data_IF_414945249586
#
_entry.id   IF_414945249586
#
_cell.length_a   1.000
_cell.length_b   1.000
_cell.length_c   1.000
_cell.angle_alpha   90.00
_cell.angle_beta   90.00
_cell.angle_gamma   90.00
#
_symmetry.space_group_name_H-M   'P 1'
#
loop_
_entity.id
_entity.type
_entity.pdbx_description
1 polymer ?
#
# COMPACT_ATOMS: atom_id res chain seq x y z
N UNK A 1 18.94 1.91 -16.43
CA UNK A 1 18.50 1.74 -18.20
C UNK A 1 17.43 2.32 -17.94
N UNK A 2 16.98 3.00 -19.23
CA UNK A 2 15.89 3.97 -20.01
C UNK A 2 14.87 2.65 -19.76
N UNK A 3 13.78 2.71 -18.81
CA UNK A 3 12.75 1.32 -19.14
C UNK A 3 12.17 1.60 -20.28
N UNK A 4 11.40 3.13 -20.31
CA UNK A 4 11.08 3.55 -22.25
C UNK A 4 11.69 2.87 -23.34
N UNK A 5 12.58 3.04 -23.40
CA UNK A 5 13.68 2.71 -24.35
C UNK A 5 13.46 0.80 -24.37
N UNK A 6 13.74 0.14 -23.58
CA UNK A 6 13.73 -1.45 -23.38
C UNK A 6 12.19 -1.74 -24.24
N UNK A 7 10.89 -1.46 -23.55
CA UNK A 7 9.55 -1.04 -23.88
C UNK A 7 9.67 -1.03 -25.76
N UNK A 8 9.71 0.34 -26.04
CA UNK A 8 9.99 1.09 -27.56
C UNK A 8 10.66 -0.33 -28.35
N UNK A 9 11.89 -0.23 -28.02
CA UNK A 9 12.53 -1.55 -28.95
C UNK A 9 11.91 -2.63 -28.84
N UNK A 10 10.98 -3.28 -27.61
CA UNK A 10 10.47 -4.32 -27.96
C UNK A 10 9.50 -4.29 -28.93
N UNK A 11 8.47 -2.84 -28.92
CA UNK A 11 7.55 -2.77 -29.74
C UNK A 11 8.16 -2.77 -31.01
N UNK A 12 8.97 -2.44 -31.47
CA UNK A 12 9.59 -2.59 -32.53
C UNK A 12 10.31 -3.75 -33.15
N UNK A 13 10.92 -4.64 -32.65
CA UNK A 13 11.27 -5.76 -32.97
C UNK A 13 10.49 -6.98 -33.16
N UNK A 14 8.97 -6.87 -32.54
CA UNK A 14 7.96 -7.92 -32.35
C UNK A 14 7.22 -7.62 -33.66
N UNK A 15 6.23 -9.21 -33.72
CA UNK A 15 5.13 -9.33 -34.55
C UNK A 15 3.55 -8.51 -33.19
N UNK A 16 2.73 -8.06 -33.85
CA UNK A 16 1.65 -7.28 -33.21
C UNK A 16 0.55 -8.66 -32.46
N UNK A 17 0.92 -9.89 -33.20
CA UNK A 17 0.45 -10.90 -32.39
C UNK A 17 1.19 -11.30 -30.92
N UNK A 18 2.42 -10.75 -31.06
CA UNK A 18 3.48 -11.39 -29.34
C UNK A 18 2.63 -9.74 -28.73
N UNK A 19 2.37 -8.62 -29.26
CA UNK A 19 2.06 -7.26 -28.12
C UNK A 19 0.91 -7.86 -27.77
N UNK A 20 -0.06 -8.24 -28.85
CA UNK A 20 -0.90 -8.52 -27.83
C UNK A 20 -0.94 -9.73 -26.71
N UNK A 21 -0.35 -10.79 -27.37
CA UNK A 21 -0.03 -11.46 -25.98
C UNK A 21 0.56 -11.12 -24.57
N UNK A 22 1.56 -10.30 -25.17
CA UNK A 22 2.13 -9.85 -23.86
C UNK A 22 1.14 -8.75 -23.09
N UNK A 23 0.33 -7.77 -24.02
CA UNK A 23 -0.40 -7.25 -23.17
C UNK A 23 -1.32 -8.11 -22.41
N UNK A 24 -1.92 -9.24 -23.55
CA UNK A 24 -3.13 -9.60 -22.28
C UNK A 24 -2.37 -10.27 -20.70
N UNK A 25 -0.79 -10.50 -20.79
CA UNK A 25 -0.74 -11.27 -20.10
C UNK A 25 -0.06 -10.29 -18.58
N UNK A 26 0.48 -8.60 -19.65
CA UNK A 26 0.53 -7.69 -18.54
C UNK A 26 -0.96 -7.44 -17.51
N UNK A 27 -2.08 -7.38 -18.39
CA UNK A 27 -3.35 -7.34 -17.74
C UNK A 27 -3.56 -8.29 -16.77
N UNK A 28 -3.53 -9.49 -17.14
CA UNK A 28 -3.60 -10.90 -16.52
C UNK A 28 -2.73 -10.86 -14.61
N UNK A 29 -1.48 -10.10 -14.71
CA UNK A 29 -0.34 -10.19 -13.88
C UNK A 29 -1.10 -9.37 -13.02
N UNK A 30 -1.92 -8.06 -13.78
CA UNK A 30 -1.93 -6.72 -12.82
C UNK A 30 -3.41 -7.46 -12.10
N UNK A 31 -4.23 -7.96 -12.74
CA UNK A 31 -5.53 -8.45 -12.24
C UNK A 31 -4.91 -9.84 -10.94
N UNK A 32 -4.17 -10.68 -10.72
CA UNK A 32 -3.84 -11.58 -10.04
C UNK A 32 -3.01 -10.31 -8.92
N UNK A 33 -2.51 -9.41 -9.28
CA UNK A 33 -1.94 -8.41 -8.08
C UNK A 33 -2.63 -7.78 -7.46
N UNK A 34 -3.69 -7.31 -7.50
CA UNK A 34 -5.08 -7.06 -7.37
C UNK A 34 -5.69 -7.52 -6.13
N UNK A 35 -5.88 -9.25 -6.90
CA UNK A 35 -6.49 -10.03 -6.26
C UNK A 35 -5.65 -10.37 -4.16
N UNK A 36 -4.39 -10.51 -4.89
CA UNK A 36 -3.20 -10.48 -3.82
C UNK A 36 -3.36 -9.47 -2.95
N UNK A 37 -3.42 -8.17 -2.96
CA UNK A 37 -3.29 -7.00 -2.59
C UNK A 37 -4.90 -6.78 -1.89
N UNK A 38 -5.95 -7.03 -2.64
CA UNK A 38 -7.05 -7.26 -1.55
C UNK A 38 -6.89 -8.39 -0.14
N UNK A 39 -6.23 -9.34 -0.82
CA UNK A 39 -6.58 -10.69 0.71
C UNK A 39 -5.04 -10.10 1.78
N UNK A 40 -4.60 -9.23 1.17
CA UNK A 40 -3.31 -8.76 2.14
C UNK A 40 -4.07 -7.38 3.03
N UNK A 41 -5.07 -6.87 2.44
CA UNK A 41 -5.95 -5.67 3.02
C UNK A 41 -6.76 -6.31 4.17
N UNK A 42 -7.05 -7.59 3.81
CA UNK A 42 -8.36 -8.32 4.75
C UNK A 42 -7.48 -8.39 5.76
N UNK A 43 -6.19 -9.55 5.77
CA UNK A 43 -5.26 -9.64 6.40
C UNK A 43 -5.47 -8.69 7.44
N UNK A 44 -4.53 -7.63 7.06
CA UNK A 44 -4.29 -6.25 7.97
C UNK A 44 -5.38 -5.90 8.89
N UNK A 45 -6.57 -5.52 8.05
CA UNK A 45 -7.85 -5.21 8.98
C UNK A 45 -8.21 -6.57 10.18
N UNK A 46 -7.85 -7.78 9.97
CA UNK A 46 -7.83 -8.68 11.02
C UNK A 46 -7.22 -8.79 12.24
N UNK A 47 -5.97 -8.59 11.71
CA UNK A 47 -4.41 -8.03 12.50
C UNK A 47 -4.76 -7.41 13.66
N UNK A 48 -5.71 -6.03 12.99
CA UNK A 48 -5.89 -4.95 13.82
C UNK A 48 -6.55 -5.57 14.92
N UNK A 49 -7.70 -5.85 13.96
CA UNK A 49 -8.67 -6.39 15.12
C UNK A 49 -8.02 -7.65 16.26
N UNK A 50 -7.56 -7.80 15.98
CA UNK A 50 -6.95 -9.28 16.86
C UNK A 50 -5.94 -8.71 17.53
N UNK A 51 -5.29 -7.72 17.27
CA UNK A 51 -4.15 -6.72 18.70
C UNK A 51 -5.27 -6.06 19.27
N UNK A 52 -6.63 -5.44 19.02
CA UNK A 52 -7.63 -4.47 19.73
C UNK A 52 -7.70 -5.57 20.60
N UNK A 53 -8.84 -6.61 20.45
CA UNK A 53 -8.94 -7.75 21.23
C UNK A 53 -7.90 -8.01 22.07
N UNK A 54 -6.95 -8.64 22.01
CA UNK A 54 -5.54 -8.79 22.54
C UNK A 54 -5.23 -7.87 23.92
N UNK A 55 -5.40 -6.73 23.30
CA UNK A 55 -4.98 -5.41 23.89
C UNK A 55 -6.33 -4.78 25.14
N UNK A 56 -7.35 -5.29 24.55
CA UNK A 56 -8.51 -4.96 25.71
C UNK A 56 -8.73 -6.09 26.85
N UNK A 57 -8.50 -6.72 26.62
CA UNK A 57 -8.55 -8.38 27.55
C UNK A 57 -7.54 -8.35 28.52
N UNK A 58 -8.20 -8.80 29.70
CA UNK A 58 -7.57 -9.46 30.69
C UNK A 58 -7.44 -11.05 30.34
N UNK A 59 -7.77 -11.32 29.09
CA UNK A 59 -8.62 -12.82 28.68
C UNK A 59 -6.92 -13.72 28.36
N UNK A 60 -6.76 -14.61 29.26
CA UNK A 60 -5.57 -15.34 29.21
C UNK A 60 -5.67 -16.59 28.15
N UNK A 61 -7.35 -16.68 28.41
CA UNK A 61 -7.19 -17.80 27.22
C UNK A 61 -7.73 -17.59 26.21
N UNK A 62 -8.35 -17.42 24.82
CA UNK A 62 -9.24 -17.38 23.93
C UNK A 62 -10.04 -18.60 23.56
N UNK A 63 -11.39 -18.84 23.86
CA UNK A 63 -12.08 -20.14 23.06
C UNK A 63 -12.60 -20.15 22.09
N UNK A 64 -12.53 -20.43 20.79
CA UNK A 64 -12.92 -20.41 20.01
C UNK A 64 -13.66 -21.57 19.49
N UNK A 65 -14.94 -21.66 20.01
CA UNK A 65 -15.53 -23.56 20.21
C UNK A 65 -15.38 -24.40 20.26
N UNK A 66 -14.08 -25.01 19.43
CA UNK A 66 -13.06 -26.34 19.82
C UNK A 66 -11.41 -25.92 19.97
N UNK A 67 -11.44 -25.14 19.36
CA UNK A 67 -9.94 -24.37 19.84
C UNK A 67 -10.23 -23.46 20.86
N UNK A 68 -9.29 -23.74 22.19
CA UNK A 68 -8.92 -22.86 23.12
C UNK A 68 -7.38 -22.76 22.67
N UNK A 69 -7.39 -21.38 22.95
CA UNK A 69 -5.42 -20.88 22.60
C UNK A 69 -5.55 -20.28 24.49
N UNK A 70 -4.56 -21.17 25.31
CA UNK A 70 -4.02 -21.14 26.26
C UNK A 70 -3.32 -20.11 26.48
N UNK A 71 -2.21 -19.67 25.61
CA UNK A 71 -1.58 -18.67 25.74
C UNK A 71 -1.42 -17.41 24.37
N UNK A 72 -2.39 -16.60 24.77
CA UNK A 72 -2.78 -15.13 23.91
C UNK A 72 -1.02 -14.57 23.90
N UNK A 73 -0.45 -14.56 24.92
CA UNK A 73 1.15 -13.58 24.77
C UNK A 73 1.64 -14.19 23.67
N UNK A 74 1.77 -15.66 22.55
CA UNK A 74 2.26 -15.76 21.54
C UNK A 74 1.66 -15.38 20.65
N UNK A 75 0.58 -14.73 20.22
CA UNK A 75 -0.24 -13.96 19.36
C UNK A 75 0.29 -12.78 19.59
N UNK A 76 0.74 -12.22 20.29
CA UNK A 76 1.14 -10.81 20.67
C UNK A 76 2.15 -10.73 20.36
N UNK A 77 2.79 -11.48 20.42
CA UNK A 77 4.38 -11.50 20.64
C UNK A 77 4.73 -11.71 18.41
N UNK A 78 3.86 -12.17 18.04
CA UNK A 78 3.90 -12.34 16.36
C UNK A 78 3.49 -11.40 15.91
N UNK A 79 2.23 -10.44 16.36
CA UNK A 79 1.22 -9.43 15.97
C UNK A 79 2.25 -8.69 15.06
N UNK A 80 3.69 -7.65 15.67
CA UNK A 80 3.90 -6.74 15.03
C UNK A 80 5.36 -7.38 13.85
N UNK A 81 5.42 -8.71 13.87
CA UNK A 81 6.35 -9.16 12.69
C UNK A 81 4.74 -9.14 11.19
N UNK A 82 4.25 -10.25 11.81
CA UNK A 82 2.74 -10.51 10.80
C UNK A 82 2.64 -8.94 10.12
N UNK A 83 2.58 -7.81 11.18
CA UNK A 83 1.86 -6.28 10.53
C UNK A 83 3.08 -6.25 9.77
N UNK A 84 4.22 -6.11 10.19
CA UNK A 84 5.54 -5.85 8.88
C UNK A 84 5.72 -6.28 7.71
N UNK A 85 5.23 -7.92 7.57
CA UNK A 85 5.37 -8.72 6.41
C UNK A 85 3.91 -7.90 5.80
N UNK A 86 2.99 -7.95 6.28
CA UNK A 86 2.12 -7.05 5.80
C UNK A 86 2.49 -6.04 4.86
N UNK A 87 2.88 -5.07 5.42
CA UNK A 87 3.09 -3.78 5.26
C UNK A 87 4.22 -3.93 3.56
N UNK A 88 5.03 -4.62 3.85
CA UNK A 88 6.42 -5.21 2.87
C UNK A 88 5.47 -5.84 1.70
N UNK A 89 4.95 -6.60 1.66
CA UNK A 89 4.88 -7.04 0.59
C UNK A 89 3.44 -6.49 -0.28
N UNK A 90 2.36 -5.34 0.30
CA UNK A 90 1.69 -4.94 -0.09
C UNK A 90 2.51 -3.16 -0.68
N UNK A 91 4.10 -2.53 -0.27
CA UNK A 91 4.70 -1.87 -0.82
C UNK A 91 5.19 -2.76 -2.46
N UNK A 92 5.88 -4.06 -2.29
CA UNK A 92 6.21 -4.78 -3.26
C UNK A 92 5.19 -4.87 -4.44
N UNK A 93 3.94 -5.15 -3.98
CA UNK A 93 2.78 -5.58 -5.17
C UNK A 93 2.70 -4.10 -5.78
N UNK A 94 2.22 -2.85 -5.10
CA UNK A 94 2.58 -1.61 -5.52
C UNK A 94 3.42 -1.43 -6.36
N UNK A 95 4.73 -1.16 -6.10
CA UNK A 95 5.94 -1.24 -7.08
C UNK A 95 5.65 -1.70 -7.99
N UNK A 96 5.38 -3.01 -8.32
CA UNK A 96 5.22 -4.27 -9.25
C UNK A 96 4.29 -3.77 -10.32
N UNK A 97 2.82 -3.54 -9.61
CA UNK A 97 1.65 -3.16 -10.34
C UNK A 97 2.10 -1.63 -10.87
N UNK A 98 2.65 -0.62 -10.29
CA UNK A 98 2.97 0.65 -11.45
C UNK A 98 3.84 0.29 -12.22
N UNK A 99 4.70 -0.78 -12.44
CA UNK A 99 5.76 -1.02 -13.32
C UNK A 99 4.88 -2.17 -14.76
N UNK A 100 4.11 -2.79 -14.13
CA UNK A 100 3.11 -3.18 -15.20
C UNK A 100 2.38 -2.53 -15.82
N UNK A 101 1.71 -1.53 -15.14
CA UNK A 101 0.89 -0.56 -15.44
C UNK A 101 1.67 0.60 -16.69
N UNK A 102 2.89 1.04 -16.03
CA UNK A 102 3.50 1.63 -17.17
C UNK A 102 4.04 0.94 -18.06
N UNK A 103 4.32 -0.16 -18.52
CA UNK A 103 4.50 -0.77 -19.60
C UNK A 103 3.32 -0.87 -20.62
N UNK A 104 2.29 -1.34 -19.75
CA UNK A 104 0.73 -1.45 -19.92
C UNK A 104 0.24 0.04 -21.23
N UNK A 105 0.44 1.16 -20.42
CA UNK A 105 0.29 2.23 -20.75
C UNK A 105 1.25 2.44 -21.96
N UNK A 106 2.31 2.64 -22.47
CA UNK A 106 3.26 2.74 -23.12
C UNK A 106 2.72 1.59 -24.58
N UNK A 107 2.40 0.65 -24.80
CA UNK A 107 2.03 -0.39 -25.24
C UNK A 107 0.73 0.21 -25.74
N UNK A 108 0.08 0.81 -24.82
CA UNK A 108 -1.57 1.43 -25.32
C UNK A 108 -1.33 2.42 -26.16
N UNK A 109 -0.10 3.53 -25.71
CA UNK A 109 -0.03 4.87 -26.21
C UNK A 109 0.33 4.05 -27.93
N UNK A 110 1.27 3.55 -28.20
CA UNK A 110 1.83 3.05 -29.19
C UNK A 110 0.62 2.95 -30.25
N UNK A 111 -0.26 1.67 -29.70
CA UNK A 111 -0.97 0.99 -30.68
C UNK A 111 -2.07 1.90 -30.73
N UNK A 112 -2.57 2.97 -30.16
CA UNK A 112 -4.37 3.62 -30.45
C UNK A 112 -3.87 5.24 -31.02
N UNK A 113 -2.60 5.22 -31.25
CA UNK A 113 -2.01 6.40 -30.84
C UNK A 113 -3.09 7.72 -30.62
N UNK A 114 -3.00 7.56 -28.82
CA UNK A 114 -3.78 8.29 -27.71
C UNK A 114 -2.82 9.39 -27.22
N UNK A 115 -2.86 10.31 -27.56
CA UNK A 115 -2.16 11.38 -26.83
C UNK A 115 -1.71 11.27 -26.08
N UNK A 116 -0.50 11.53 -25.59
CA UNK A 116 -0.23 11.08 -24.04
C UNK A 116 -0.62 11.94 -23.27
N UNK A 117 -1.54 11.31 -22.29
CA UNK A 117 -2.56 12.01 -21.23
C UNK A 117 -0.97 12.78 -20.42
N UNK A 118 -0.96 13.95 -20.93
CA UNK A 118 -0.04 15.00 -20.09
C UNK A 118 0.20 14.29 -19.01
N UNK A 119 1.52 14.10 -18.65
CA UNK A 119 2.28 13.25 -17.38
C UNK A 119 2.27 13.80 -16.18
N UNK A 120 0.63 14.29 -15.54
CA UNK A 120 0.64 14.57 -14.53
C UNK A 120 -0.45 13.76 -13.93
N UNK A 121 -1.49 13.01 -14.55
CA UNK A 121 -2.17 11.55 -14.16
C UNK A 121 -1.15 10.57 -14.15
N UNK A 122 -0.13 10.50 -12.83
CA UNK A 122 0.33 9.39 -12.09
C UNK A 122 -0.67 9.21 -11.79
N UNK A 123 -1.23 7.81 -12.37
CA UNK A 123 -2.08 7.04 -11.70
C UNK A 123 -1.26 6.78 -10.71
N UNK A 124 -1.54 7.06 -9.42
CA UNK A 124 -1.23 6.70 -7.96
C UNK A 124 -2.07 5.70 -8.44
N UNK A 125 -1.19 3.99 -8.23
CA UNK A 125 -2.07 3.18 -8.10
C UNK A 125 -2.62 3.20 -7.12
N UNK A 126 -4.00 3.86 -6.63
CA UNK A 126 -4.27 3.91 -5.18
C UNK A 126 -4.29 2.44 -4.55
N UNK A 127 -3.99 1.98 -3.84
CA UNK A 127 -4.02 1.01 -3.17
C UNK A 127 -5.15 0.16 -2.49
N UNK A 128 -5.79 -1.01 -2.65
CA UNK A 128 -7.07 -1.23 -2.13
C UNK A 128 -7.57 -0.85 -0.82
N UNK A 129 -6.66 -0.39 0.16
CA UNK A 129 -6.92 0.14 1.17
C UNK A 129 -7.05 1.63 0.74
N UNK A 130 -6.70 2.09 0.44
CA UNK A 130 -6.59 3.60 -0.01
C UNK A 130 -7.85 3.56 -0.96
N UNK A 131 -8.37 2.96 -1.77
CA UNK A 131 -9.54 2.79 -2.62
C UNK A 131 -10.86 2.06 -1.44
N UNK A 132 -10.46 1.81 -0.39
CA UNK A 132 -11.48 1.29 0.11
C UNK A 132 -11.97 2.06 1.11
N UNK A 133 -11.12 3.71 1.51
CA UNK A 133 -11.15 4.44 2.53
C UNK A 133 -11.79 5.94 1.90
N UNK A 134 -10.99 5.92 0.13
CA UNK A 134 -11.08 6.92 -0.62
C UNK A 134 -11.80 6.39 -2.01
N UNK A 135 -13.08 6.76 -2.31
CA UNK A 135 -13.81 5.92 -2.90
C UNK A 135 -13.43 7.15 -4.19
N UNK A 136 -13.41 7.21 -5.58
CA UNK A 136 -12.97 8.03 -6.83
C UNK A 136 -13.86 9.46 -6.93
N UNK A 137 -14.58 9.59 -6.18
CA UNK A 137 -15.45 10.77 -6.20
C UNK A 137 -15.15 11.88 -5.14
N UNK A 138 -14.49 11.57 -3.90
CA UNK A 138 -13.90 12.27 -2.98
C UNK A 138 -12.11 12.60 -3.48
N UNK A 139 -11.97 11.61 -3.99
CA UNK A 139 -10.61 11.62 -4.87
C UNK A 139 -10.51 13.04 -5.67
N UNK A 140 -11.59 13.02 -6.95
CA UNK A 140 -11.74 14.21 -7.37
C UNK A 140 -12.14 15.21 -7.15
N UNK A 141 -13.11 15.27 -6.25
CA UNK A 141 -13.70 16.53 -5.43
C UNK A 141 -11.87 17.26 -4.83
N UNK A 142 -11.43 16.42 -4.11
CA UNK A 142 -10.08 17.22 -3.53
C UNK A 142 -9.35 17.81 -4.64
N UNK A 143 -9.21 16.55 -6.10
CA UNK A 143 -7.90 17.26 -7.14
C UNK A 143 -8.99 18.31 -7.69
N UNK A 144 -9.77 18.69 -7.44
CA UNK A 144 -10.73 19.65 -8.39
C UNK A 144 -10.41 21.12 -7.47
N UNK A 145 -10.60 21.05 -5.74
CA UNK A 145 -10.26 21.97 -5.21
C UNK A 145 -8.84 22.45 -4.97
N UNK A 146 -8.28 22.00 -5.13
CA UNK A 146 -6.70 22.01 -5.37
C UNK A 146 -6.19 21.75 -6.62
N UNK A 147 -6.30 21.88 -7.80
CA UNK A 147 -6.11 21.70 -9.03
C UNK A 147 -7.16 22.99 -9.59
N UNK A 148 -6.22 24.31 -10.05
CA UNK A 148 -7.09 25.62 -10.83
C UNK A 148 -7.27 25.62 -12.00
N UNK A 149 -8.53 23.93 -12.65
CA UNK A 149 -8.46 23.71 -13.21
C UNK A 149 -9.51 24.94 -13.98
N UNK A 150 -10.67 25.73 -13.39
CA UNK A 150 -11.81 26.69 -13.95
C UNK A 150 -11.56 27.74 -13.29
N UNK A 151 -11.23 28.56 -12.31
CA UNK A 151 -11.15 29.91 -11.45
C UNK A 151 -9.77 30.90 -10.70
N UNK A 152 -9.01 29.93 -11.33
CA UNK A 152 -7.64 30.68 -10.65
C UNK A 152 -7.39 30.53 -9.34
N UNK A 153 -6.11 31.34 -8.60
CA UNK A 153 -5.81 30.79 -7.75
C UNK A 153 -6.22 30.22 -6.41
N UNK A 154 -6.06 29.31 -5.84
CA UNK A 154 -7.56 29.22 -4.64
C UNK A 154 -7.36 29.97 -3.57
N UNK A 155 -8.48 30.62 -3.05
CA UNK A 155 -8.26 31.62 -1.55
C UNK A 155 -8.13 30.49 -0.56
N UNK A 156 -7.10 31.40 0.63
CA UNK A 156 -6.51 30.66 1.97
C UNK A 156 -8.27 29.82 2.62
N UNK A 157 -9.12 30.42 2.43
CA UNK A 157 -10.12 30.09 2.97
C UNK A 157 -10.58 28.24 2.46
N UNK A 158 -10.75 28.62 1.25
CA UNK A 158 -11.21 27.31 0.14
C UNK A 158 -9.75 26.39 0.39
N UNK A 159 -8.49 26.49 0.43
CA UNK A 159 -7.63 25.50 0.65
C UNK A 159 -7.83 24.78 2.40
N UNK A 160 -7.90 25.84 3.48
CA UNK A 160 -7.84 25.70 4.33
C UNK A 160 -9.42 24.35 4.78
N UNK A 161 -10.75 24.94 3.88
CA UNK A 161 -11.72 23.74 3.95
C UNK A 161 -11.22 22.91 3.27
N UNK A 162 -10.67 22.82 2.19
CA UNK A 162 -10.33 21.08 1.68
C UNK A 162 -9.28 20.62 2.59
N UNK A 163 -8.43 21.08 3.24
CA UNK A 163 -7.46 20.91 4.08
C UNK A 163 -8.12 20.10 5.00
N UNK A 164 -9.11 20.44 5.75
CA UNK A 164 -10.04 20.40 6.62
C UNK A 164 -11.16 18.78 6.54
N UNK A 165 -11.12 18.75 5.25
CA UNK A 165 -11.87 17.65 4.75
C UNK A 165 -11.30 16.88 4.28
N UNK A 166 -10.17 16.74 3.80
CA UNK A 166 -8.27 16.04 4.35
C UNK A 166 -7.85 15.33 5.39
N UNK A 167 -8.59 16.28 5.97
CA UNK A 167 -7.73 15.41 7.47
C UNK A 167 -8.29 14.17 7.99
N UNK A 168 -9.62 14.05 8.08
CA UNK A 168 -10.22 12.65 8.38
C UNK A 168 -8.84 11.63 7.77
N UNK A 169 -9.08 11.87 6.18
CA UNK A 169 -8.61 10.98 5.21
C UNK A 169 -7.03 10.48 5.65
N UNK A 170 -5.95 11.65 5.82
CA UNK A 170 -4.95 11.29 6.17
C UNK A 170 -4.73 10.68 7.54
N UNK A 171 -5.76 10.90 8.73
CA UNK A 171 -5.71 10.05 10.09
C UNK A 171 -5.64 8.60 9.35
N UNK A 172 -6.26 8.16 8.66
CA UNK A 172 -6.94 7.10 8.14
C UNK A 172 -5.35 6.13 7.38
N UNK A 173 -4.93 7.33 6.35
CA UNK A 173 -3.46 7.02 6.02
C UNK A 173 -2.49 6.43 6.85
N UNK A 174 -2.26 7.11 7.97
CA UNK A 174 -1.59 7.12 9.53
C UNK A 174 -1.39 6.36 10.43
N UNK A 175 -3.08 6.09 10.26
CA UNK A 175 -3.35 4.71 11.56
C UNK A 175 -2.86 3.37 11.55
N UNK A 176 -2.14 3.08 10.22
CA UNK A 176 -1.50 2.01 9.97
C UNK A 176 -0.21 1.82 10.65
N UNK A 177 0.26 2.72 10.39
CA UNK A 177 1.83 2.81 10.85
C UNK A 177 1.63 2.88 12.76
N UNK A 178 0.94 3.67 13.10
CA UNK A 178 0.72 4.26 14.24
C UNK A 178 -0.05 3.14 15.23
N UNK A 179 -0.51 2.15 14.59
CA UNK A 179 -1.19 0.91 14.83
C UNK A 179 0.27 0.00 15.34
N UNK A 180 0.87 -0.18 14.15
CA UNK A 180 2.35 -0.98 14.17
C UNK A 180 3.45 -0.24 15.34
N UNK A 181 3.44 0.97 15.27
CA UNK A 181 4.34 1.36 16.54
C UNK A 181 3.81 1.32 17.62
N UNK A 182 2.45 0.93 18.29
CA UNK A 182 2.09 0.71 19.62
C UNK A 182 2.00 -0.88 19.44
N UNK A 183 2.26 -1.76 18.35
CA UNK A 183 2.53 -3.06 18.95
C UNK A 183 3.77 -3.22 19.20
N UNK A 184 4.97 -2.47 18.31
CA UNK A 184 6.20 -2.23 18.73
C UNK A 184 6.42 -2.15 20.01
N UNK A 185 6.03 -1.19 20.86
CA UNK A 185 6.16 -0.28 22.20
C UNK A 185 5.59 -1.74 23.04
N UNK A 186 4.40 -2.42 22.38
CA UNK A 186 3.79 -3.12 23.60
C UNK A 186 4.87 -4.49 23.37
N UNK A 187 5.41 -4.93 22.47
CA UNK A 187 5.83 -5.90 22.42
C UNK A 187 7.41 -5.64 23.30
N UNK A 188 8.04 -4.35 22.96
CA UNK A 188 8.99 -3.94 23.76
C UNK A 188 8.87 -4.18 25.20
N UNK A 189 7.73 -4.02 26.07
CA UNK A 189 7.49 -3.29 27.19
C UNK A 189 7.41 -4.85 28.18
N UNK A 190 6.12 -5.48 27.27
CA UNK A 190 5.54 -7.02 28.17
C UNK A 190 6.79 -8.60 27.40
N UNK A 191 7.53 -8.30 26.45
CA UNK A 191 7.92 -9.70 25.71
C UNK A 191 9.28 -9.82 25.44
N UNK A 192 9.60 -8.84 25.38
CA UNK A 192 11.28 -8.83 25.53
C UNK A 192 12.36 -9.64 26.35
N UNK A 193 11.52 -10.28 27.43
CA UNK A 193 12.45 -11.15 28.56
C UNK A 193 12.12 -12.28 28.00
N UNK A 194 11.33 -12.55 27.29
CA UNK A 194 11.74 -14.18 26.39
C UNK A 194 12.21 -14.34 25.41
N UNK A 195 12.70 -15.02 24.74
CA UNK A 195 13.46 -15.14 23.27
C UNK A 195 12.96 -15.23 22.07
N UNK A 196 11.86 -16.12 22.34
CA UNK A 196 10.78 -16.10 21.14
C UNK A 196 10.60 -14.34 21.13
N UNK A 197 10.13 -13.66 22.14
CA UNK A 197 9.24 -12.08 21.91
C UNK A 197 10.38 -11.37 21.75
N UNK A 198 11.54 -11.55 22.09
CA UNK A 198 12.86 -10.64 21.63
C UNK A 198 13.13 -10.87 20.30
N UNK A 199 13.53 -11.95 19.58
CA UNK A 199 13.56 -12.32 18.06
C UNK A 199 12.29 -11.55 17.30
N UNK A 200 11.31 -12.03 17.79
CA UNK A 200 9.95 -11.35 16.93
C UNK A 200 9.95 -9.85 16.57
N UNK A 201 10.41 -8.92 18.15
CA UNK A 201 10.70 -7.74 18.10
C UNK A 201 11.57 -7.51 17.23
N UNK A 202 13.00 -7.51 17.42
CA UNK A 202 13.87 -7.27 17.20
C UNK A 202 13.80 -7.36 15.56
N UNK A 203 13.39 -8.12 14.18
CA UNK A 203 12.59 -9.03 13.14
C UNK A 203 11.52 -7.67 12.82
N UNK A 204 10.83 -7.56 13.76
CA UNK A 204 9.66 -6.34 13.28
C UNK A 204 10.19 -5.01 12.94
N UNK A 205 11.44 -5.09 14.08
CA UNK A 205 12.01 -2.94 13.91
C UNK A 205 13.23 -3.03 12.86
N UNK A 206 13.53 -4.36 12.45
CA UNK A 206 14.60 -4.10 11.39
C UNK A 206 13.73 -4.32 10.05
N UNK A 207 12.62 -5.37 9.88
CA UNK A 207 11.85 -5.07 9.25
C UNK A 207 11.32 -4.08 8.43
N UNK A 208 10.79 -2.96 9.81
CA UNK A 208 10.47 -2.03 9.56
C UNK A 208 11.26 -0.47 9.24
N UNK A 209 12.64 -0.62 9.84
CA UNK A 209 13.46 0.32 9.00
C UNK A 209 13.99 0.10 7.48
N UNK A 210 14.09 -1.31 7.18
CA UNK A 210 14.03 -2.11 5.82
C UNK A 210 12.75 -1.02 4.85
N UNK A 211 11.29 -0.97 5.03
CA UNK A 211 10.05 -0.58 4.89
C UNK A 211 10.22 0.51 4.55
N UNK A 212 11.32 1.99 5.70
CA UNK A 212 11.57 3.18 5.50
C UNK A 212 12.19 3.52 4.40
N UNK A 213 13.56 2.50 4.39
CA UNK A 213 14.78 2.85 3.21
C UNK A 213 14.17 2.81 2.08
N UNK A 214 13.04 1.60 2.11
CA UNK A 214 12.75 1.18 0.42
C UNK A 214 12.01 2.43 0.25
N UNK A 215 11.26 2.70 1.10
CA UNK A 215 9.77 4.30 0.78
C UNK A 215 10.62 5.26 0.24
N UNK A 216 12.20 5.72 0.89
CA UNK A 216 12.61 6.67 0.99
C UNK A 216 13.58 6.78 -0.48
N UNK A 217 13.90 5.22 -0.86
CA UNK A 217 14.69 5.01 -2.74
C UNK A 217 13.30 5.59 -3.05
N UNK A 218 11.99 4.74 -2.83
CA UNK A 218 11.13 5.09 -4.15
C UNK A 218 10.78 6.54 -4.68
N UNK A 219 10.93 7.18 -3.17
CA UNK A 219 10.44 8.62 -2.94
C UNK A 219 11.89 9.75 -3.81
N UNK A 220 12.85 8.90 -3.83
CA UNK A 220 13.95 9.71 -4.70
C UNK A 220 13.92 9.34 -6.00
N UNK A 221 13.63 8.44 -6.07
CA UNK A 221 13.67 7.92 -7.89
C UNK A 221 12.40 8.93 -8.25
N UNK A 222 11.37 8.86 -7.72
CA UNK A 222 10.03 9.33 -8.55
C UNK A 222 10.63 10.99 -8.49
N UNK A 223 10.97 11.50 -8.06
CA UNK A 223 11.98 13.12 -8.16
C UNK A 223 13.16 13.78 -9.39
N UNK A 224 13.75 12.76 -9.97
CA UNK A 224 14.17 12.54 -10.75
C UNK A 224 13.46 12.31 -12.34
#
# INVERSE_FOLDING_TARGET
MDKEAEINNFLLSNSEENINDYSNKLYDNIKELNHKEEKLGLWFVILIFIYLLVGSSSMKEINLGFITISDISTISKLLPLLLIYIFFNTFLITSHKNNLMFALNLISENRFNQIPIENNQKFIGRNFIVNLFFPYSFSNAILNTFSNTITGKPKISETFIGFLLLLPTLLLAILPYLTLILMLVDSYKKYTNDLLGWICFLASVWGFSLLLFYIWISLKNERK
#
